data_IF_419254214468
#
_entry.id   IF_419254214468
#
_cell.length_a   1.000
_cell.length_b   1.000
_cell.length_c   1.000
_cell.angle_alpha   90.00
_cell.angle_beta   90.00
_cell.angle_gamma   90.00
#
_symmetry.space_group_name_H-M   'P 1'
#
loop_
_entity.id
_entity.type
_entity.pdbx_description
1 polymer ?
#
# COMPACT_ATOMS: atom_id res chain seq x y z
N UNK A 1 -16.69 -1.15 11.95
CA UNK A 1 -15.59 0.22 11.99
C UNK A 1 -14.32 -0.49 12.02
N UNK A 2 -13.37 -0.74 11.62
CA UNK A 2 -12.16 -1.67 11.53
C UNK A 2 -11.28 -0.76 12.88
N UNK A 3 -10.85 -1.88 13.87
CA UNK A 3 -10.27 -1.20 15.13
C UNK A 3 -9.05 0.02 14.67
N UNK A 4 -9.26 1.58 15.10
CA UNK A 4 -8.04 2.81 15.11
C UNK A 4 -6.88 2.20 15.29
N UNK A 5 -7.04 1.25 15.94
CA UNK A 5 -5.22 0.50 16.67
C UNK A 5 -4.44 0.00 14.89
N UNK A 6 -5.45 -0.63 14.52
CA UNK A 6 -4.55 -1.80 13.39
C UNK A 6 -4.47 -0.34 12.20
N UNK A 7 -5.00 0.97 12.28
CA UNK A 7 -4.71 2.01 11.22
C UNK A 7 -3.72 2.91 11.62
N UNK A 8 -3.36 3.41 12.63
CA UNK A 8 -2.30 3.81 13.19
C UNK A 8 -1.24 4.14 12.05
N UNK A 9 -0.31 2.52 11.43
CA UNK A 9 0.59 2.62 10.63
C UNK A 9 0.37 3.40 9.07
N UNK A 10 -0.87 3.06 9.04
CA UNK A 10 -1.44 4.03 7.46
C UNK A 10 -1.49 5.34 7.71
N UNK A 11 -2.20 5.58 8.55
CA UNK A 11 -2.46 7.41 9.06
C UNK A 11 -0.56 7.59 9.26
N UNK A 12 0.37 7.32 9.95
CA UNK A 12 1.55 7.48 10.00
C UNK A 12 2.41 7.91 8.66
N UNK A 13 1.30 6.89 7.41
CA UNK A 13 2.46 7.47 6.22
C UNK A 13 1.45 8.17 5.33
N UNK A 14 -0.23 7.97 5.49
CA UNK A 14 -0.48 8.92 5.07
C UNK A 14 -0.48 10.60 5.29
N UNK A 15 0.25 10.99 6.44
CA UNK A 15 0.14 11.95 7.07
C UNK A 15 1.70 12.87 6.75
N UNK A 16 2.65 11.75 5.90
CA UNK A 16 3.56 12.14 5.35
C UNK A 16 3.96 12.37 4.02
N UNK A 17 2.65 12.31 3.34
CA UNK A 17 2.13 12.70 1.76
C UNK A 17 0.86 13.58 1.88
N UNK A 18 0.20 13.74 2.91
CA UNK A 18 -1.17 14.43 2.72
C UNK A 18 -1.02 15.11 1.95
N UNK A 19 -0.29 16.65 2.76
CA UNK A 19 -0.08 18.00 2.11
C UNK A 19 0.13 17.88 0.65
N UNK A 20 1.43 17.27 0.19
CA UNK A 20 1.49 16.93 -1.50
C UNK A 20 0.39 16.21 -2.15
N UNK A 21 -0.40 15.61 -1.45
CA UNK A 21 -1.83 14.87 -2.52
C UNK A 21 -2.71 16.06 -2.32
N UNK A 22 -3.01 17.03 -1.88
CA UNK A 22 -3.68 18.00 -0.98
C UNK A 22 -3.07 19.23 -2.42
N UNK A 23 -2.48 19.20 -2.73
CA UNK A 23 -1.75 20.22 -3.34
C UNK A 23 -1.81 20.24 -5.16
N UNK A 24 -1.39 19.00 -5.07
CA UNK A 24 -1.46 18.23 -6.44
C UNK A 24 -3.07 17.61 -6.98
N UNK A 25 -3.67 17.24 -6.24
CA UNK A 25 -5.17 17.13 -6.85
C UNK A 25 -5.91 18.05 -6.22
N UNK A 26 -5.70 18.81 -5.75
CA UNK A 26 -7.08 19.72 -5.25
C UNK A 26 -8.42 19.61 -5.03
N UNK A 27 -8.44 18.72 -4.04
CA UNK A 27 -9.51 17.92 -3.50
C UNK A 27 -10.80 18.78 -3.52
N UNK A 28 -10.38 20.12 -2.36
CA UNK A 28 -11.58 20.69 -1.59
C UNK A 28 -11.25 21.86 -2.54
N UNK A 29 -10.87 22.60 -3.17
CA UNK A 29 -11.05 23.63 -4.20
C UNK A 29 -12.57 23.82 -4.92
N UNK A 30 -13.11 22.67 -5.51
CA UNK A 30 -14.24 23.00 -6.09
C UNK A 30 -15.75 22.82 -4.89
N UNK A 31 -16.49 23.25 -5.66
CA UNK A 31 -17.50 22.62 -4.80
C UNK A 31 -18.24 21.61 -4.67
N UNK A 32 -18.33 20.91 -5.64
CA UNK A 32 -18.11 19.17 -5.44
C UNK A 32 -17.42 18.72 -5.01
N UNK A 33 -15.89 18.54 -4.70
CA UNK A 33 -15.02 18.23 -3.75
C UNK A 33 -15.63 18.86 -2.13
N UNK A 34 -15.73 19.84 -2.08
CA UNK A 34 -16.52 20.35 -0.56
C UNK A 34 -17.52 19.85 -0.12
N UNK A 35 -18.35 19.69 -0.70
CA UNK A 35 -19.70 19.45 -0.44
C UNK A 35 -19.39 17.50 -0.41
N UNK A 36 -18.67 16.77 -1.18
CA UNK A 36 -18.22 15.60 -0.73
C UNK A 36 -17.37 15.30 0.60
N UNK A 37 -16.52 16.11 1.12
CA UNK A 37 -15.99 16.44 2.15
C UNK A 37 -16.79 16.62 3.64
N UNK A 38 -17.71 17.26 3.11
CA UNK A 38 -19.23 17.78 3.85
C UNK A 38 -19.46 17.33 4.07
N UNK A 39 -19.98 15.81 3.44
CA UNK A 39 -20.77 14.41 3.61
C UNK A 39 -20.13 13.35 4.62
N UNK A 40 -18.95 13.86 4.90
CA UNK A 40 -18.27 12.91 6.48
C UNK A 40 -18.48 13.54 7.38
N UNK A 41 -18.85 14.68 7.41
CA UNK A 41 -18.88 15.52 8.90
C UNK A 41 -20.22 14.45 9.33
N UNK A 42 -20.12 14.06 10.79
CA UNK A 42 -21.85 13.13 10.93
C UNK A 42 -22.36 14.39 12.26
N UNK A 43 -21.22 16.06 12.44
CA UNK A 43 -22.13 16.95 13.32
C UNK A 43 -22.18 18.09 12.64
N UNK A 44 -24.01 17.97 12.41
CA UNK A 44 -24.83 19.48 11.98
C UNK A 44 -23.99 20.47 12.05
N UNK A 45 -23.82 21.30 13.16
CA UNK A 45 -23.67 22.22 13.99
C UNK A 45 -21.73 22.41 13.44
N UNK A 46 -20.19 21.84 13.64
CA UNK A 46 -19.67 21.50 13.16
C UNK A 46 -19.79 21.56 11.21
N UNK A 47 -20.61 20.95 10.63
CA UNK A 47 -20.15 20.78 9.40
C UNK A 47 -20.83 22.58 8.03
N UNK A 48 -22.09 22.76 9.05
CA UNK A 48 -22.36 23.81 8.67
C UNK A 48 -21.61 24.97 9.29
N UNK A 49 -20.84 25.52 10.44
CA UNK A 49 -19.61 26.24 10.34
C UNK A 49 -18.52 26.21 9.51
N UNK A 50 -17.84 24.37 8.98
CA UNK A 50 -16.88 24.43 8.24
C UNK A 50 -17.42 24.96 7.37
N UNK A 51 -18.65 24.62 6.12
CA UNK A 51 -18.97 24.97 4.87
C UNK A 51 -19.15 26.37 4.58
N UNK A 52 -19.57 27.58 5.85
CA UNK A 52 -19.86 28.66 5.81
C UNK A 52 -18.55 29.27 5.82
N UNK A 53 -17.11 28.90 6.52
CA UNK A 53 -16.35 29.73 6.27
C UNK A 53 -15.70 28.79 5.21
N UNK A 54 -15.61 27.90 4.55
CA UNK A 54 -14.74 27.73 3.72
C UNK A 54 -15.16 27.73 2.17
N UNK A 55 -16.43 28.29 2.03
CA UNK A 55 -16.97 28.85 0.94
C UNK A 55 -16.32 30.26 0.20
N UNK A 56 -16.35 30.80 1.85
CA UNK A 56 -16.03 32.18 1.49
C UNK A 56 -14.52 32.47 1.44
N UNK A 57 -13.75 31.39 1.41
CA UNK A 57 -12.22 31.31 1.16
C UNK A 57 -11.48 30.82 -0.32
N UNK A 58 -10.60 31.24 -0.27
CA UNK A 58 -10.11 31.03 -2.20
C UNK A 58 -9.77 29.62 -2.31
N UNK A 59 -9.60 29.27 -3.66
CA UNK A 59 -9.75 27.22 -3.69
C UNK A 59 -8.78 27.12 -3.98
N UNK A 60 -7.98 27.29 -2.79
CA UNK A 60 -7.09 26.39 -2.18
C UNK A 60 -7.40 25.13 -1.31
N UNK A 61 -6.50 24.06 -1.81
CA UNK A 61 -6.95 23.10 -0.96
C UNK A 61 -6.62 23.02 0.22
N UNK A 62 -5.27 23.77 0.57
CA UNK A 62 -4.21 23.30 1.36
C UNK A 62 -4.73 24.17 2.59
N UNK A 63 -4.86 25.59 2.25
CA UNK A 63 -5.57 26.70 2.95
C UNK A 63 -6.88 26.17 3.57
N UNK A 64 -7.66 25.48 2.96
CA UNK A 64 -9.00 25.44 3.51
C UNK A 64 -9.30 24.18 4.39
N UNK A 65 -7.98 23.17 4.09
CA UNK A 65 -7.80 21.90 5.06
C UNK A 65 -7.30 22.39 6.35
N UNK A 66 -6.17 23.71 5.98
CA UNK A 66 -5.63 24.64 7.51
C UNK A 66 -6.64 24.88 8.40
N UNK A 67 -7.80 25.67 7.31
CA UNK A 67 -8.76 26.37 8.41
C UNK A 67 -9.94 25.22 8.76
N UNK A 68 -10.36 24.10 8.04
CA UNK A 68 -10.82 23.22 8.69
C UNK A 68 -10.18 22.27 9.98
N UNK A 69 -8.82 22.15 9.97
CA UNK A 69 -8.57 21.71 11.33
C UNK A 69 -8.80 22.86 12.08
N UNK A 70 -8.16 24.31 12.02
CA UNK A 70 -8.47 25.19 13.16
C UNK A 70 -9.69 24.90 13.75
N UNK A 71 -10.88 25.13 12.82
CA UNK A 71 -12.49 24.80 12.97
C UNK A 71 -12.75 23.68 14.24
N UNK A 72 -12.38 22.95 13.53
CA UNK A 72 -12.21 21.45 14.41
C UNK A 72 -11.46 21.18 15.75
N UNK A 73 -10.65 22.20 16.26
CA UNK A 73 -9.61 22.35 17.03
C UNK A 73 -10.58 23.15 18.47
N UNK A 74 -10.88 24.28 17.53
CA UNK A 74 -12.16 24.81 18.84
C UNK A 74 -13.41 24.64 18.99
N UNK A 75 -13.82 24.19 18.14
CA UNK A 75 -15.38 23.08 18.40
C UNK A 75 -14.91 21.92 19.31
N UNK A 76 -14.12 21.19 19.34
CA UNK A 76 -13.49 20.26 19.90
C UNK A 76 -13.11 20.48 21.76
N UNK A 77 -12.53 21.83 21.72
CA UNK A 77 -12.22 23.11 23.08
C UNK A 77 -13.55 23.25 23.72
N UNK A 78 -14.56 23.99 22.76
CA UNK A 78 -15.73 24.28 23.21
C UNK A 78 -16.63 23.00 23.86
N UNK A 79 -16.66 21.97 23.18
CA UNK A 79 -17.53 20.90 23.00
C UNK A 79 -17.18 19.46 24.17
N UNK A 80 -16.32 19.79 24.88
CA UNK A 80 -15.40 18.82 25.51
C UNK A 80 -16.67 17.38 25.98
N UNK A 81 -17.63 17.30 26.19
CA UNK A 81 -18.41 16.40 26.46
C UNK A 81 -19.17 15.88 24.85
N UNK A 82 -19.23 16.30 23.92
CA UNK A 82 -20.02 16.14 22.79
C UNK A 82 -18.56 15.90 21.55
N UNK A 83 -17.25 15.91 21.66
CA UNK A 83 -16.19 15.19 20.79
C UNK A 83 -16.10 13.97 20.54
N UNK A 84 -16.62 12.88 21.72
CA UNK A 84 -16.26 11.59 21.59
C UNK A 84 -17.00 10.94 20.23
N UNK A 85 -17.89 11.33 19.61
CA UNK A 85 -18.25 11.06 18.22
C UNK A 85 -17.21 11.59 16.96
N UNK A 86 -16.49 12.57 17.19
CA UNK A 86 -15.78 13.47 16.03
C UNK A 86 -14.71 13.59 16.27
N UNK A 87 -14.43 12.20 17.72
CA UNK A 87 -12.79 12.39 17.93
C UNK A 87 -11.36 12.00 16.96
N UNK A 88 -12.11 11.39 15.70
CA UNK A 88 -11.15 11.15 15.02
C UNK A 88 -11.45 11.06 13.48
N UNK A 89 -12.30 12.14 13.50
CA UNK A 89 -12.65 12.97 12.19
C UNK A 89 -11.92 13.45 11.31
N UNK A 90 -10.56 14.00 11.62
CA UNK A 90 -9.28 14.27 10.50
C UNK A 90 -8.73 12.80 10.01
N UNK A 91 -8.92 12.03 10.73
CA UNK A 91 -7.80 10.50 10.57
C UNK A 91 -8.97 9.68 9.66
N UNK A 92 -10.62 9.88 9.81
CA UNK A 92 -11.07 9.14 8.92
C UNK A 92 -11.38 9.62 7.64
N UNK A 93 -11.33 11.49 7.62
CA UNK A 93 -11.50 12.21 6.26
C UNK A 93 -9.95 11.85 5.56
N UNK A 94 -8.87 11.83 6.13
CA UNK A 94 -7.50 10.93 5.57
C UNK A 94 -7.55 9.57 4.99
N UNK A 95 -8.18 9.07 5.37
CA UNK A 95 -8.44 7.83 5.64
C UNK A 95 -9.81 7.75 4.23
N UNK A 96 -10.32 8.24 4.26
CA UNK A 96 -11.77 8.05 2.55
C UNK A 96 -10.79 8.80 1.94
N UNK A 97 -10.10 9.90 1.62
CA UNK A 97 -9.52 9.85 0.24
C UNK A 97 -7.93 9.59 0.47
N UNK A 98 -7.14 8.76 1.40
CA UNK A 98 -5.61 8.25 0.73
C UNK A 98 -5.70 6.76 1.23
N UNK A 99 -6.40 6.32 1.78
CA UNK A 99 -6.31 4.67 1.63
C UNK A 99 -6.64 3.99 0.60
N UNK A 100 -6.34 2.50 0.70
CA UNK A 100 -6.22 2.09 -0.75
C UNK A 100 -7.68 1.49 -1.01
N UNK A 101 -8.71 1.14 -2.26
CA UNK A 101 -9.58 0.76 -1.78
C UNK A 101 -9.01 -0.90 -2.38
N UNK A 102 -9.36 -1.72 -2.08
CA UNK A 102 -9.02 -3.18 -2.41
C UNK A 102 -10.46 -3.94 -2.86
N UNK A 103 -10.06 -4.59 -4.32
CA UNK A 103 -10.88 -4.93 -4.53
C UNK A 103 -11.15 -6.24 -4.13
N UNK A 104 -12.26 -7.11 -3.12
CA UNK A 104 -12.73 -7.82 -2.30
C UNK A 104 -12.36 -9.07 -3.13
N UNK A 105 -12.71 -8.97 -4.71
CA UNK A 105 -13.50 -9.95 -5.34
C UNK A 105 -11.99 -11.03 -5.93
N UNK A 106 -11.57 -9.65 -6.49
CA UNK A 106 -9.56 -10.41 -6.24
C UNK A 106 -9.62 -11.04 -5.73
N UNK A 107 -9.36 -10.96 -4.50
CA UNK A 107 -8.60 -11.74 -3.08
C UNK A 107 -9.44 -13.03 -2.25
N UNK A 108 -10.78 -12.71 -2.84
CA UNK A 108 -11.81 -13.86 -1.68
C UNK A 108 -11.34 -15.21 -2.63
N UNK A 109 -11.73 -15.54 -4.55
CA UNK A 109 -11.36 -16.53 -5.00
C UNK A 109 -10.07 -17.07 -4.93
N UNK A 110 -10.13 -18.40 -5.21
CA UNK A 110 -9.08 -19.09 -5.20
C UNK A 110 -8.87 -19.45 -7.01
N UNK A 111 -9.74 -19.81 -7.68
CA UNK A 111 -10.08 -19.67 -9.23
C UNK A 111 -9.53 -17.80 -10.07
N UNK A 112 -9.64 -17.25 -9.48
CA UNK A 112 -9.38 -15.69 -10.10
C UNK A 112 -8.58 -15.42 -10.74
N UNK A 113 -8.87 -15.42 -12.40
CA UNK A 113 -7.88 -14.79 -13.20
C UNK A 113 -7.15 -13.38 -13.16
N UNK A 114 -5.86 -13.56 -12.78
CA UNK A 114 -5.21 -12.01 -12.41
C UNK A 114 -4.45 -12.65 -13.95
N UNK A 115 -3.95 -10.84 -14.46
CA UNK A 115 -3.24 -10.39 -15.63
C UNK A 115 -1.46 -11.07 -15.28
N UNK A 116 -1.00 -11.84 -16.26
CA UNK A 116 0.18 -12.00 -16.11
C UNK A 116 1.34 -10.73 -16.39
N UNK A 117 2.66 -10.67 -15.35
CA UNK A 117 3.60 -10.22 -15.49
C UNK A 117 4.07 -9.72 -17.34
N UNK A 118 4.24 -8.79 -17.14
CA UNK A 118 4.10 -8.56 -19.07
C UNK A 118 3.85 -8.13 -20.41
N UNK A 119 2.35 -9.02 -19.46
CA UNK A 119 1.35 -9.27 -20.38
C UNK A 119 1.09 -6.96 -21.16
N UNK A 120 1.09 -7.20 -22.57
CA UNK A 120 0.52 -5.51 -23.05
C UNK A 120 -1.10 -5.55 -22.69
N UNK A 121 -1.41 -4.08 -22.73
CA UNK A 121 -2.76 -3.97 -22.13
C UNK A 121 -3.31 -3.48 -23.53
N UNK A 122 -4.21 -3.68 -23.91
CA UNK A 122 -4.84 -3.82 -25.36
C UNK A 122 -5.38 -2.66 -25.71
N UNK A 123 -5.70 -1.59 -25.17
CA UNK A 123 -6.00 -0.43 -25.38
C UNK A 123 -4.92 0.53 -25.51
N UNK A 124 -3.72 0.64 -24.66
CA UNK A 124 -2.89 1.16 -24.04
C UNK A 124 -1.38 1.05 -25.27
N UNK A 125 -1.55 -0.05 -25.06
CA UNK A 125 -0.20 -0.95 -25.73
C UNK A 125 1.01 -0.91 -24.56
N UNK A 126 0.45 -0.46 -22.97
CA UNK A 126 1.62 -0.23 -22.21
C UNK A 126 1.78 -1.83 -21.59
N UNK A 127 3.01 -2.29 -21.32
CA UNK A 127 3.46 -3.41 -20.70
C UNK A 127 3.20 -3.50 -19.88
N UNK A 128 2.84 -4.71 -18.67
CA UNK A 128 2.72 -4.41 -17.62
C UNK A 128 3.98 -5.15 -16.40
N UNK A 129 4.56 -3.79 -16.16
CA UNK A 129 6.18 -3.77 -15.65
C UNK A 129 5.99 -4.23 -14.27
N UNK A 130 6.74 -5.41 -14.09
CA UNK A 130 7.32 -5.46 -12.74
C UNK A 130 8.31 -4.65 -12.31
N UNK A 131 8.21 -3.85 -10.87
CA UNK A 131 8.88 -2.77 -10.22
C UNK A 131 8.94 -2.94 -8.86
N UNK A 132 10.27 -2.34 -8.20
CA UNK A 132 11.17 -2.17 -6.93
C UNK A 132 9.50 -1.07 -5.61
N UNK A 133 8.71 -1.70 -5.01
CA UNK A 133 8.21 -0.71 -3.98
C UNK A 133 8.64 0.07 -3.53
N UNK A 134 10.31 0.53 -3.17
CA UNK A 134 10.94 1.28 -2.68
C UNK A 134 11.36 2.25 -3.90
N UNK A 135 11.28 2.20 -4.96
CA UNK A 135 11.59 2.97 -6.22
C UNK A 135 9.80 4.10 -6.59
N UNK A 136 8.93 3.28 -6.58
CA UNK A 136 7.71 4.05 -6.50
C UNK A 136 7.04 5.10 -6.49
N UNK A 137 7.78 5.91 -5.98
CA UNK A 137 7.48 7.77 -5.72
C UNK A 137 7.94 8.24 -6.59
N UNK A 138 9.53 7.27 -7.38
CA UNK A 138 9.76 8.18 -8.94
C UNK A 138 9.46 7.33 -9.93
N UNK A 139 8.59 6.64 -9.78
CA UNK A 139 8.20 5.90 -11.14
C UNK A 139 7.01 6.98 -11.65
N UNK A 140 7.26 7.66 -12.92
CA UNK A 140 6.36 8.30 -14.14
C UNK A 140 5.81 6.87 -15.10
N UNK A 141 4.28 7.35 -15.16
CA UNK A 141 3.53 6.56 -15.76
C UNK A 141 3.79 6.48 -17.63
N UNK A 142 4.38 7.79 -17.99
CA UNK A 142 4.58 8.15 -19.37
C UNK A 142 6.17 7.25 -19.73
N UNK A 143 7.05 6.93 -18.45
CA UNK A 143 8.12 6.02 -18.54
C UNK A 143 8.12 4.51 -18.84
N UNK A 144 6.42 4.11 -18.71
CA UNK A 144 6.03 2.76 -18.85
C UNK A 144 6.31 2.31 -20.19
N UNK A 145 6.69 1.42 -20.91
CA UNK A 145 7.04 1.09 -22.59
C UNK A 145 5.57 0.55 -22.94
N UNK A 146 5.59 1.31 -24.36
CA UNK A 146 4.35 0.79 -25.32
C UNK A 146 5.13 -0.29 -26.02
N UNK A 147 4.25 -1.24 -26.82
CA UNK A 147 5.22 -2.52 -27.36
C UNK A 147 5.34 -1.41 -29.27
N UNK A 148 4.46 -0.73 -29.28
CA UNK A 148 5.18 0.02 -30.43
C UNK A 148 6.14 0.38 -30.55
N UNK A 149 6.96 1.27 -28.83
CA UNK A 149 8.02 1.86 -28.55
C UNK A 149 9.47 0.43 -28.69
N UNK A 150 9.03 -0.12 -28.69
CA UNK A 150 9.89 -1.55 -28.21
C UNK A 150 10.21 -2.14 -29.64
N UNK A 151 9.64 -2.29 -30.70
CA UNK A 151 9.30 -2.58 -31.78
C UNK A 151 10.28 -1.32 -32.48
N UNK A 152 9.72 -0.37 -32.70
CA UNK A 152 10.04 1.14 -33.63
C UNK A 152 11.41 1.35 -32.99
N UNK A 153 12.40 1.09 -33.89
CA UNK A 153 13.86 2.12 -33.04
C UNK A 153 13.86 3.34 -33.34
N UNK A 154 13.06 4.09 -34.29
CA UNK A 154 12.87 5.60 -34.68
C UNK A 154 12.11 5.71 -33.72
N UNK A 155 11.32 5.34 -32.61
CA UNK A 155 10.34 6.01 -31.43
C UNK A 155 11.25 7.12 -31.05
N UNK A 156 10.79 8.10 -30.67
CA UNK A 156 11.16 9.41 -29.75
C UNK A 156 11.67 8.55 -28.42
N UNK A 157 10.98 7.82 -27.21
CA UNK A 157 11.04 7.86 -26.20
C UNK A 157 11.92 6.04 -25.87
N UNK A 158 12.46 5.77 -27.27
CA UNK A 158 12.45 4.44 -27.44
C UNK A 158 14.00 4.03 -25.77
N UNK A 159 14.59 4.78 -26.11
CA UNK A 159 15.75 4.69 -24.95
C UNK A 159 15.29 4.52 -23.74
N UNK A 160 14.38 5.33 -23.18
CA UNK A 160 14.25 5.67 -21.79
C UNK A 160 13.33 4.21 -21.35
N UNK A 161 12.84 4.24 -22.37
CA UNK A 161 11.51 2.77 -22.52
C UNK A 161 12.37 1.11 -22.94
N UNK A 162 13.37 1.25 -23.32
CA UNK A 162 14.53 0.43 -23.47
C UNK A 162 14.42 0.11 -21.71
N UNK A 163 15.31 1.02 -21.27
CA UNK A 163 16.06 1.08 -19.70
C UNK A 163 15.08 0.88 -18.18
N UNK A 164 14.24 1.13 -18.44
CA UNK A 164 12.83 0.98 -18.01
C UNK A 164 12.40 -1.00 -17.97
N UNK A 165 12.37 -1.17 -19.44
CA UNK A 165 11.62 -2.63 -19.46
C UNK A 165 13.10 -3.36 -19.13
N UNK A 166 14.35 -3.20 -19.34
CA UNK A 166 15.87 -3.45 -18.92
C UNK A 166 15.69 -3.99 -17.17
N UNK A 167 15.37 -2.71 -16.74
CA UNK A 167 14.93 -2.72 -15.22
C UNK A 167 13.77 -3.67 -14.38
N UNK A 168 13.45 -3.77 -15.32
CA UNK A 168 11.89 -4.88 -14.79
C UNK A 168 11.91 -6.18 -15.07
N UNK A 169 12.89 -6.33 -16.10
CA UNK A 169 13.12 -7.64 -16.36
C UNK A 169 13.98 -8.13 -15.04
N UNK A 170 14.81 -7.32 -14.91
CA UNK A 170 15.61 -7.53 -13.60
C UNK A 170 15.63 -7.71 -12.83
N UNK A 171 14.16 -6.65 -12.15
CA UNK A 171 13.47 -6.88 -10.75
C UNK A 171 12.49 -8.04 -10.44
N UNK A 172 12.12 -8.59 -11.79
CA UNK A 172 11.75 -9.81 -12.18
C UNK A 172 12.26 -11.09 -11.54
N UNK A 173 13.14 -10.85 -12.10
CA UNK A 173 14.94 -12.18 -12.25
C UNK A 173 15.03 -12.19 -10.21
N UNK A 174 15.22 -11.04 -9.86
CA UNK A 174 15.27 -10.99 -8.36
C UNK A 174 14.46 -11.38 -7.53
N UNK A 175 13.20 -11.40 -8.04
CA UNK A 175 12.32 -12.09 -7.41
C UNK A 175 11.97 -13.64 -7.53
N UNK A 176 12.31 -14.15 -8.61
CA UNK A 176 12.03 -15.19 -9.14
C UNK A 176 13.20 -16.29 -7.99
N UNK A 177 14.21 -15.74 -7.83
CA UNK A 177 15.84 -16.17 -7.52
C UNK A 177 15.22 -16.54 -6.52
N UNK A 178 14.88 -15.32 -5.64
CA UNK A 178 14.83 -15.19 -4.51
C UNK A 178 13.95 -16.19 -3.93
N UNK A 179 12.62 -16.45 -4.70
CA UNK A 179 11.65 -17.86 -4.28
C UNK A 179 12.07 -18.76 -4.52
N UNK A 180 12.86 -19.05 -5.56
CA UNK A 180 13.74 -20.59 -5.44
C UNK A 180 14.43 -20.82 -4.66
N UNK A 181 15.33 -19.91 -4.18
CA UNK A 181 16.31 -19.79 -3.23
C UNK A 181 15.34 -20.64 -1.47
N UNK A 182 14.21 -19.68 -1.09
CA UNK A 182 13.65 -19.90 -0.08
C UNK A 182 12.95 -21.03 -0.59
N UNK A 183 12.16 -21.59 -1.77
CA UNK A 183 11.60 -23.28 -1.86
C UNK A 183 12.59 -23.94 -1.67
N UNK A 184 13.63 -23.92 -2.36
CA UNK A 184 14.97 -24.66 -1.72
C UNK A 184 15.19 -25.20 -0.36
N UNK A 185 15.28 -24.21 0.40
CA UNK A 185 15.45 -24.27 1.70
C UNK A 185 14.46 -24.61 2.61
N UNK A 186 12.90 -24.84 2.29
CA UNK A 186 11.89 -25.04 2.67
C UNK A 186 12.26 -26.53 2.48
N UNK A 187 12.07 -27.29 1.31
CA UNK A 187 12.28 -28.42 0.68
C UNK A 187 13.42 -29.28 1.46
N UNK A 188 14.50 -28.89 2.09
CA UNK A 188 15.64 -28.85 2.78
C UNK A 188 15.58 -29.26 3.69
N UNK A 189 14.32 -28.25 4.69
CA UNK A 189 14.18 -28.15 6.28
C UNK A 189 13.18 -29.40 6.21
N UNK A 190 12.31 -29.63 5.18
CA UNK A 190 11.33 -30.47 5.52
C UNK A 190 12.20 -32.21 5.53
N UNK A 191 12.91 -32.07 4.74
CA UNK A 191 13.76 -33.17 4.71
C UNK A 191 14.41 -33.93 5.78
N UNK A 192 15.23 -32.56 6.04
CA UNK A 192 15.67 -32.67 7.67
C UNK A 192 14.75 -33.01 8.51
N UNK A 193 13.57 -32.35 8.94
CA UNK A 193 12.54 -32.68 10.00
C UNK A 193 12.53 -34.06 9.81
N UNK A 194 11.72 -34.30 9.00
CA UNK A 194 11.39 -36.15 8.19
C UNK A 194 12.48 -37.08 8.84
N UNK A 195 13.45 -36.46 8.22
CA UNK A 195 14.56 -37.98 9.07
C UNK A 195 14.65 -37.71 10.31
N UNK A 196 15.01 -36.33 11.25
CA UNK A 196 14.96 -35.89 12.32
C UNK A 196 13.94 -37.33 13.18
N UNK A 197 12.71 -36.86 12.78
CA UNK A 197 11.30 -37.64 13.14
C UNK A 197 11.29 -39.27 12.88
N UNK A 198 12.13 -39.49 11.86
CA UNK A 198 12.30 -40.91 12.06
C UNK A 198 13.15 -41.47 12.39
N UNK A 199 14.32 -41.31 13.20
CA UNK A 199 15.30 -41.52 14.09
C UNK A 199 14.27 -42.91 15.41
N UNK A 200 14.72 -43.95 15.40
CA UNK A 200 14.19 -44.52 16.16
C UNK A 200 14.83 -43.77 17.81
N UNK A 201 13.72 -43.59 18.78
CA UNK A 201 14.18 -43.51 20.31
C UNK A 201 15.08 -44.26 20.52
N UNK A 202 16.32 -43.57 21.31
CA UNK A 202 17.53 -44.25 22.01
C UNK A 202 17.11 -45.69 22.60
N UNK A 203 17.73 -46.69 22.27
CA UNK A 203 17.82 -47.85 22.96
C UNK A 203 17.80 -48.05 24.25
N UNK A 204 17.94 -48.83 25.35
CA UNK A 204 18.72 -49.21 26.21
C UNK A 204 20.28 -50.02 25.85
N UNK A 205 20.49 -50.33 24.60
CA UNK A 205 21.71 -50.86 24.47
C UNK A 205 22.46 -49.77 24.30
N UNK A 206 21.82 -48.43 23.19
CA UNK A 206 22.50 -47.35 23.33
C UNK A 206 22.97 -47.48 23.61
N UNK A 207 22.47 -46.83 25.12
CA UNK A 207 22.55 -46.07 26.35
C UNK A 207 23.97 -46.59 26.92
N UNK A 208 23.76 -48.07 27.36
CA UNK A 208 24.95 -49.16 27.71
C UNK A 208 26.34 -49.00 27.36
N UNK A 209 25.97 -48.71 26.07
CA UNK A 209 27.10 -48.82 24.56
C UNK A 209 28.16 -47.37 24.95
N UNK A 210 27.33 -46.56 25.29
CA UNK A 210 28.02 -44.70 25.34
C UNK A 210 28.19 -45.04 26.97
N UNK A 211 27.77 -45.43 28.01
CA UNK A 211 28.28 -45.62 29.10
C UNK A 211 29.49 -46.24 29.23
N UNK A 212 29.98 -47.06 28.36
CA UNK A 212 31.41 -48.02 28.46
C UNK A 212 32.45 -47.15 27.66
N UNK A 213 31.70 -45.91 27.35
CA UNK A 213 32.90 -45.49 26.13
C UNK A 213 33.07 -44.33 26.94
N UNK A 214 32.41 -44.08 27.42
CA UNK A 214 32.57 -42.92 28.70
C UNK A 214 33.75 -43.45 30.29
N UNK A 215 33.54 -44.14 30.21
CA UNK A 215 34.03 -45.37 31.29
C UNK A 215 35.73 -45.40 31.15
N UNK A 216 36.15 -45.17 29.89
CA UNK A 216 37.55 -45.39 29.21
C UNK A 216 38.27 -44.28 29.18
#
# INVERSE_FOLDING_TARGET
MVSMADNRRAICVIDSCFEDILNDQEFISTKEGLKKMLSWITNDALCEQVEKALEKMAPNSLERWNMFLRLYESFCKENVNGTRKIKYLVEEIKLQYCYPRLDVNVTKGFNHLLKSPFSIHPKTGKVSIVFKPNKVRNMKLDEVPTISSLLDENFVDNPEHQATMRAAIKNFQEVVFTLEKTEALRRKNESRNKRRNSRPPFTVDDYERWSRFIDR
#
